data_IF_480745114817
#
_entry.id   IF_480745114817
#
_cell.length_a   1.000
_cell.length_b   1.000
_cell.length_c   1.000
_cell.angle_alpha   90.00
_cell.angle_beta   90.00
_cell.angle_gamma   90.00
#
_symmetry.space_group_name_H-M   'P 1'
#
loop_
_entity.id
_entity.type
_entity.pdbx_description
1 polymer ?
#
# COMPACT_ATOMS: atom_id res chain seq x y z
N UNK A 1 16.47 3.95 0.67
CA UNK A 1 15.01 4.29 1.20
C UNK A 1 14.33 3.25 2.67
N UNK A 2 14.26 4.22 3.08
CA UNK A 2 14.10 3.68 5.04
C UNK A 2 12.94 3.90 4.74
N UNK A 3 12.30 2.76 5.01
CA UNK A 3 10.51 2.89 5.23
C UNK A 3 10.56 3.45 6.94
N UNK A 4 9.91 4.78 7.05
CA UNK A 4 9.90 5.64 7.88
C UNK A 4 9.33 4.74 9.78
N UNK A 5 9.33 3.49 8.99
CA UNK A 5 8.87 2.13 10.13
C UNK A 5 9.94 1.23 10.73
N UNK A 6 11.35 1.96 10.59
CA UNK A 6 12.05 0.92 10.84
C UNK A 6 12.70 1.30 12.21
N UNK A 7 12.23 2.51 12.98
CA UNK A 7 12.02 3.14 14.07
C UNK A 7 11.38 2.18 15.18
N UNK A 8 10.19 1.83 14.34
CA UNK A 8 8.69 0.95 14.98
C UNK A 8 8.61 -0.43 14.66
N UNK A 9 9.58 -0.83 13.70
CA UNK A 9 9.41 -2.62 13.74
C UNK A 9 10.85 -2.74 14.38
N UNK A 10 11.23 -2.83 15.65
CA UNK A 10 12.27 -2.95 16.29
C UNK A 10 12.74 -4.46 16.31
N UNK A 11 11.27 -5.52 16.17
CA UNK A 11 11.95 -6.84 15.87
C UNK A 11 11.21 -7.86 14.66
N UNK A 12 11.64 -8.72 14.77
CA UNK A 12 11.11 -9.65 13.72
C UNK A 12 9.30 -10.33 14.03
N UNK A 13 9.03 -9.99 15.53
CA UNK A 13 8.04 -10.38 15.38
C UNK A 13 7.17 -8.86 14.92
N UNK A 14 7.41 -7.67 15.14
CA UNK A 14 6.71 -7.00 14.19
C UNK A 14 6.70 -6.42 13.04
N UNK A 15 7.66 -6.93 12.64
CA UNK A 15 7.79 -7.44 11.21
C UNK A 15 6.97 -8.65 10.70
N UNK A 16 6.54 -9.44 11.24
CA UNK A 16 6.01 -10.52 11.01
C UNK A 16 4.34 -9.97 11.04
N UNK A 17 3.76 -9.32 12.14
CA UNK A 17 2.83 -8.64 12.49
C UNK A 17 2.38 -7.21 11.13
N UNK A 18 3.50 -7.49 10.64
CA UNK A 18 2.82 -5.91 9.89
C UNK A 18 3.09 -6.44 7.95
N UNK A 19 3.51 -8.21 8.15
CA UNK A 19 3.43 -8.57 6.87
C UNK A 19 2.14 -9.33 6.63
N UNK A 20 1.55 -9.66 8.05
CA UNK A 20 0.06 -10.46 8.44
C UNK A 20 -0.45 -9.34 7.80
N UNK A 21 -0.65 -8.47 8.17
CA UNK A 21 -1.24 -6.86 7.74
C UNK A 21 -1.39 -6.92 6.69
N UNK A 22 -0.18 -6.40 5.88
CA UNK A 22 -0.76 -6.10 4.64
C UNK A 22 -0.98 -7.44 3.84
N UNK A 23 -0.88 -8.84 4.30
CA UNK A 23 -1.37 -9.85 2.98
C UNK A 23 -3.13 -10.02 3.62
N UNK A 24 -3.52 -9.36 4.50
CA UNK A 24 -5.10 -8.92 5.06
C UNK A 24 -5.65 -8.23 4.10
N UNK A 25 -4.76 -6.95 3.98
CA UNK A 25 -5.18 -6.08 3.14
C UNK A 25 -5.19 -6.42 1.66
N UNK A 26 -4.28 -6.76 1.17
CA UNK A 26 -3.97 -7.50 -0.16
C UNK A 26 -5.08 -7.97 -0.57
N UNK A 27 -5.62 -9.34 0.10
CA UNK A 27 -6.69 -10.16 -0.01
C UNK A 27 -8.08 -9.83 0.40
N UNK A 28 -8.15 -8.68 0.93
CA UNK A 28 -9.54 -7.59 0.50
C UNK A 28 -9.70 -6.91 -0.61
N UNK A 29 -8.41 -6.58 -1.44
CA UNK A 29 -8.40 -5.69 -2.36
C UNK A 29 -8.90 -6.65 -3.31
N UNK A 30 -8.17 -7.93 -3.64
CA UNK A 30 -8.77 -9.12 -4.67
C UNK A 30 -10.47 -8.81 -4.66
N UNK A 31 -11.15 -8.25 -3.64
CA UNK A 31 -12.41 -8.32 -4.17
C UNK A 31 -13.13 -6.96 -4.57
N UNK A 32 -12.23 -5.79 -4.64
CA UNK A 32 -12.59 -4.79 -4.77
C UNK A 32 -13.18 -4.32 -5.77
N UNK A 33 -13.38 -5.07 -6.94
CA UNK A 33 -12.92 -4.79 -8.21
C UNK A 33 -11.92 -3.84 -8.95
N UNK A 34 -12.38 -2.99 -9.90
CA UNK A 34 -11.34 -2.76 -10.93
C UNK A 34 -10.76 -1.59 -10.31
N UNK A 35 -11.63 -0.80 -9.87
CA UNK A 35 -11.13 0.86 -9.19
C UNK A 35 -11.59 0.87 -7.73
N UNK A 36 -11.07 1.59 -6.86
CA UNK A 36 -11.70 1.77 -5.87
C UNK A 36 -12.17 3.44 -6.15
N UNK A 37 -13.37 3.77 -5.92
CA UNK A 37 -13.98 5.12 -5.71
C UNK A 37 -13.56 6.01 -5.14
N UNK A 38 -13.61 7.76 -5.34
CA UNK A 38 -12.93 8.96 -4.52
C UNK A 38 -14.32 8.55 -3.16
N UNK A 39 -15.06 7.68 -3.09
CA UNK A 39 -16.01 8.14 -1.95
C UNK A 39 -15.89 7.30 -1.31
N UNK A 40 -15.67 6.21 -1.25
CA UNK A 40 -14.83 4.93 -0.50
C UNK A 40 -12.78 5.66 -0.07
N UNK A 41 -12.39 5.96 -1.05
CA UNK A 41 -11.07 6.69 -0.82
C UNK A 41 -11.44 7.69 0.89
N UNK A 42 -12.12 8.48 0.49
CA UNK A 42 -12.49 9.62 1.14
C UNK A 42 -13.29 9.03 2.81
N UNK A 43 -14.12 7.90 2.74
CA UNK A 43 -14.54 7.63 3.88
C UNK A 43 -13.29 6.67 4.68
N UNK A 44 -12.06 6.82 4.30
CA UNK A 44 -10.98 6.55 5.30
C UNK A 44 -10.64 7.29 6.51
N UNK A 45 -10.83 7.60 7.55
CA UNK A 45 -10.29 8.45 8.64
C UNK A 45 -9.08 8.38 8.49
N UNK A 46 -8.98 10.25 8.12
CA UNK A 46 -7.04 10.06 8.23
C UNK A 46 -7.13 11.80 8.51
N UNK A 47 -5.99 11.92 9.55
CA UNK A 47 -5.80 13.12 10.07
C UNK A 47 -4.42 13.27 9.09
N UNK A 48 -4.29 12.91 8.04
CA UNK A 48 -2.64 13.19 6.99
C UNK A 48 -3.71 14.17 6.08
N UNK A 49 -3.44 15.22 5.80
CA UNK A 49 -4.04 16.16 4.74
C UNK A 49 -3.38 15.84 3.52
N UNK A 50 -2.19 15.38 3.22
CA UNK A 50 -1.76 15.04 2.09
C UNK A 50 -2.44 13.96 1.31
N UNK A 51 -3.14 12.92 1.88
CA UNK A 51 -3.68 11.97 1.51
C UNK A 51 -5.10 12.22 0.46
N UNK A 52 -5.63 13.66 1.02
CA UNK A 52 -6.99 13.65 -0.02
C UNK A 52 -6.75 14.65 -1.21
N UNK A 53 -5.07 15.25 -1.28
CA UNK A 53 -4.73 15.48 -2.25
C UNK A 53 -3.75 14.34 -3.54
N UNK A 54 -3.10 13.18 -2.90
CA UNK A 54 -2.33 12.73 -3.46
C UNK A 54 -2.79 11.68 -3.85
N UNK A 55 -3.93 11.20 -3.21
CA UNK A 55 -4.52 9.60 -3.39
C UNK A 55 -6.33 9.20 -3.32
N UNK A 56 -6.65 10.60 -2.81
CA UNK A 56 -8.22 10.84 -3.25
C UNK A 56 -8.80 11.63 -4.00
N UNK A 57 -7.85 12.31 -5.17
CA UNK A 57 -8.37 12.89 -5.88
C UNK A 57 -9.20 12.48 -7.33
N UNK A 58 -8.89 11.59 -7.66
CA UNK A 58 -9.41 10.17 -8.74
C UNK A 58 -9.48 8.70 -8.45
N UNK A 59 -10.52 8.23 -8.58
CA UNK A 59 -10.40 6.83 -8.63
C UNK A 59 -9.22 5.72 -8.62
N UNK A 60 -8.55 5.08 -7.73
CA UNK A 60 -7.59 4.39 -7.77
C UNK A 60 -7.63 2.96 -7.89
N UNK A 61 -6.99 2.70 -9.15
CA UNK A 61 -6.77 1.72 -9.71
C UNK A 61 -6.14 -0.15 -8.90
N UNK A 62 -6.99 -0.77 -8.38
CA UNK A 62 -7.26 -1.67 -7.00
C UNK A 62 -6.00 -2.48 -7.54
N UNK A 63 -5.21 -2.68 -8.47
CA UNK A 63 -4.28 -3.65 -9.49
C UNK A 63 -2.76 -2.54 -8.46
N UNK A 64 -2.88 -1.59 -8.92
CA UNK A 64 -2.00 -0.69 -8.44
C UNK A 64 -1.57 -0.60 -6.69
N UNK A 65 -2.53 -0.55 -6.31
CA UNK A 65 -2.73 -0.74 -5.09
C UNK A 65 -1.97 -1.98 -3.92
N UNK A 66 -2.64 -3.12 -5.21
CA UNK A 66 -2.37 -4.68 -5.08
C UNK A 66 -0.44 -4.52 -4.97
N UNK A 67 -0.06 -3.99 -6.19
CA UNK A 67 1.38 -4.31 -6.10
C UNK A 67 2.13 -3.74 -5.09
N UNK A 68 1.18 -2.03 -4.89
CA UNK A 68 2.49 -1.10 -3.50
C UNK A 68 2.20 -2.80 -2.29
N UNK A 69 1.20 -3.54 -1.97
CA UNK A 69 1.08 -4.17 -1.13
C UNK A 69 1.93 -5.32 -1.22
N UNK A 70 2.51 -5.72 -2.34
CA UNK A 70 3.25 -6.76 -2.66
C UNK A 70 4.77 -6.54 -2.68
N UNK A 71 4.84 -5.42 -3.61
CA UNK A 71 6.14 -4.81 -2.82
C UNK A 71 6.86 -4.47 -1.10
N UNK A 72 5.88 -3.89 -0.55
CA UNK A 72 6.04 -3.77 0.73
C UNK A 72 6.61 -5.25 1.20
N UNK A 73 5.60 -6.07 1.14
CA UNK A 73 5.73 -7.67 1.65
C UNK A 73 7.22 -8.08 1.15
N UNK A 74 7.07 -7.88 0.17
CA UNK A 74 8.74 -8.11 -0.41
C UNK A 74 9.86 -7.56 0.69
N UNK A 75 9.67 -6.08 0.25
CA UNK A 75 10.93 -5.70 0.87
C UNK A 75 10.73 -5.61 2.79
N UNK A 76 9.93 -6.37 3.43
CA UNK A 76 9.96 -6.88 4.79
C UNK A 76 10.84 -8.43 5.01
N UNK A 77 10.30 -9.06 3.80
CA UNK A 77 10.90 -10.53 3.90
C UNK A 77 12.21 -10.67 2.79
N UNK A 78 13.20 -9.02 2.49
CA UNK A 78 14.39 -9.61 1.85
C UNK A 78 14.43 -9.76 0.76
N UNK A 79 13.05 -10.09 -0.09
CA UNK A 79 12.44 -11.03 -0.91
C UNK A 79 12.98 -9.83 -2.59
N UNK A 80 13.01 -8.52 -1.99
CA UNK A 80 12.54 -7.07 -3.14
C UNK A 80 14.26 -7.12 -4.09
N UNK A 81 13.80 -7.02 -5.15
CA UNK A 81 14.56 -7.49 -6.07
C UNK A 81 14.52 -6.04 -7.09
N UNK A 82 13.36 -5.96 -7.19
CA UNK A 82 12.87 -4.29 -8.07
C UNK A 82 13.79 -3.11 -7.91
N UNK A 83 14.44 -2.38 -8.99
CA UNK A 83 15.44 -1.27 -9.15
C UNK A 83 14.43 -0.08 -9.08
N UNK A 84 13.12 -0.31 -9.61
CA UNK A 84 11.90 0.66 -9.97
C UNK A 84 11.70 1.65 -8.51
N UNK A 85 12.08 2.16 -7.87
CA UNK A 85 11.87 2.62 -6.36
C UNK A 85 10.77 3.88 -6.86
N UNK A 86 10.09 4.56 -7.67
CA UNK A 86 9.31 5.35 -7.76
C UNK A 86 8.01 4.55 -7.61
N UNK A 87 8.21 3.15 -7.79
CA UNK A 87 6.25 2.42 -7.81
C UNK A 87 5.10 3.74 -8.62
N UNK A 88 5.37 4.09 -9.90
CA UNK A 88 4.70 4.76 -10.64
C UNK A 88 3.29 4.50 -10.37
N UNK A 89 1.92 4.87 -10.25
CA UNK A 89 0.83 4.58 -10.31
C UNK A 89 0.66 4.66 -11.66
N UNK A 90 -0.13 3.21 -12.16
CA UNK A 90 -0.87 3.47 -13.55
C UNK A 90 -2.31 3.86 -13.54
N UNK A 91 -2.33 4.86 -13.99
CA UNK A 91 -3.83 4.89 -14.29
C UNK A 91 -4.79 4.92 -15.52
N UNK A 92 -3.89 4.01 -16.17
CA UNK A 92 -4.45 4.08 -17.36
C UNK A 92 -5.01 2.35 -17.27
N UNK A 93 -6.25 2.40 -17.33
CA UNK A 93 -7.08 0.88 -17.82
C UNK A 93 -6.65 0.20 -18.89
#
# INVERSE_FOLDING_TARGET
MVLLWDEELVGTDDEQTMIQVLQNVRASLLNKGSMISIAELKSIPTDDPDFEILFSSKPFPTSELIKIMDALIQMLNGSWTSTNLYMDINYKL
#
